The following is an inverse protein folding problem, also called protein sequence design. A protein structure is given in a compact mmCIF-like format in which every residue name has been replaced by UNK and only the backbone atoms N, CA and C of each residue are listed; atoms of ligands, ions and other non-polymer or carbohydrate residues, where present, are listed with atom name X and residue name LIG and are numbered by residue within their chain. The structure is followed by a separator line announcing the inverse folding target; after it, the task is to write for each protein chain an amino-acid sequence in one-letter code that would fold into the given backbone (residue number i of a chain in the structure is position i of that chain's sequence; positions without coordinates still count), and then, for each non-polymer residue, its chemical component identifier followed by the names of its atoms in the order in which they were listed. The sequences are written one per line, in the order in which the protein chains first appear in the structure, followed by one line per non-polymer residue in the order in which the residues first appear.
data_IF_886909145548
#
_entry.id   IF_886909145548
#
_cell.length_a   1.000
_cell.length_b   1.000
_cell.length_c   1.000
_cell.angle_alpha   90.00
_cell.angle_beta   90.00
_cell.angle_gamma   90.00
#
_symmetry.space_group_name_H-M   'P 1'
#
loop_
_entity.id
_entity.type
_entity.pdbx_description
1 polymer ?
#
# COMPACT_ATOMS: atom_id res chain seq x y z
N UNK A 1 16.38 0.96 8.70
CA UNK A 1 15.23 2.68 8.02
C UNK A 1 13.48 1.94 9.03
N UNK A 2 13.18 3.07 8.66
CA UNK A 2 11.47 3.16 9.52
C UNK A 2 10.84 4.03 8.24
N UNK A 3 9.56 2.63 8.27
CA UNK A 3 8.53 3.52 7.24
C UNK A 3 7.36 3.68 8.24
N UNK A 4 6.69 5.11 8.54
CA UNK A 4 5.42 5.16 8.82
C UNK A 4 4.45 5.54 8.11
N UNK A 5 3.25 4.94 8.13
CA UNK A 5 1.91 5.60 7.75
C UNK A 5 0.86 6.27 8.79
N UNK A 6 0.54 7.37 8.02
CA UNK A 6 -0.02 8.27 8.44
C UNK A 6 -1.77 8.02 7.50
N UNK A 7 -2.99 8.47 7.84
CA UNK A 7 -4.12 8.64 7.79
C UNK A 7 -5.09 9.53 8.68
N UNK A 8 -5.84 10.43 7.94
CA UNK A 8 -6.93 11.30 8.19
C UNK A 8 -7.60 11.65 7.32
N UNK A 9 -8.88 12.11 7.51
CA UNK A 9 -10.28 12.41 6.59
C UNK A 9 -9.29 13.26 5.88
N UNK A 10 -8.61 14.34 6.35
CA UNK A 10 -8.34 15.59 5.67
C UNK A 10 -6.92 15.41 5.50
N UNK A 11 -6.61 15.92 3.90
CA UNK A 11 -5.21 16.02 4.02
C UNK A 11 -4.15 16.67 4.32
N UNK A 12 -4.51 17.69 4.69
CA UNK A 12 -4.10 18.74 6.12
C UNK A 12 -3.76 18.39 6.86
N UNK A 13 -4.32 17.57 7.95
CA UNK A 13 -3.81 16.64 9.02
C UNK A 13 -2.64 15.83 8.63
N UNK A 14 -2.78 15.44 7.49
CA UNK A 14 -1.34 14.56 7.25
C UNK A 14 0.01 15.44 6.85
N UNK A 15 -0.51 16.51 6.55
CA UNK A 15 0.59 17.30 6.65
C UNK A 15 0.97 17.99 7.46
N UNK A 16 0.17 18.45 8.83
CA UNK A 16 0.57 18.42 10.27
C UNK A 16 1.02 17.66 10.92
N UNK A 17 0.48 16.06 10.75
CA UNK A 17 1.40 15.56 11.51
C UNK A 17 3.03 15.16 11.34
N UNK A 18 3.08 15.23 9.33
CA UNK A 18 4.41 15.20 9.19
C UNK A 18 5.47 16.28 9.81
N UNK A 19 4.88 17.42 9.54
CA UNK A 19 5.82 18.43 10.37
C UNK A 19 5.76 18.33 10.90
N UNK A 20 4.67 18.25 12.63
CA UNK A 20 4.78 18.29 13.71
C UNK A 20 5.88 17.15 13.99
N UNK A 21 6.48 16.01 13.67
CA UNK A 21 6.65 14.60 13.62
C UNK A 21 8.58 14.74 13.12
N UNK A 22 8.64 15.96 12.40
CA UNK A 22 9.89 16.80 11.76
C UNK A 22 10.71 17.53 12.49
N UNK A 23 9.47 18.42 13.24
CA UNK A 23 10.36 19.62 13.69
C UNK A 23 9.89 19.66 15.26
N UNK A 24 9.24 18.72 15.75
CA UNK A 24 8.94 18.42 17.30
C UNK A 24 9.23 17.60 18.10
N UNK A 25 9.42 16.21 17.47
CA UNK A 25 10.11 15.09 17.97
C UNK A 25 12.02 14.56 17.78
N UNK A 26 12.48 14.86 19.04
CA UNK A 26 14.36 14.20 18.86
C UNK A 26 14.08 13.01 17.80
N UNK A 27 13.06 12.22 17.26
CA UNK A 27 13.11 11.00 16.78
C UNK A 27 13.37 11.63 15.01
N UNK A 28 11.83 12.23 15.08
CA UNK A 28 11.87 12.49 13.59
C UNK A 28 13.21 14.04 12.68
N UNK A 29 13.75 14.49 14.12
CA UNK A 29 14.73 15.47 13.64
C UNK A 29 15.90 14.34 13.22
N UNK A 30 16.50 13.17 13.60
CA UNK A 30 17.39 12.20 13.56
C UNK A 30 17.35 11.75 12.17
N UNK A 31 16.03 11.68 11.59
CA UNK A 31 16.11 11.03 9.89
C UNK A 31 15.98 11.47 8.89
N UNK A 32 16.38 11.19 7.71
CA UNK A 32 16.58 11.91 6.47
C UNK A 32 15.18 11.20 6.13
N UNK A 33 14.47 11.68 5.07
CA UNK A 33 13.63 11.51 4.31
C UNK A 33 14.12 11.00 3.02
N UNK A 34 14.03 9.42 3.44
CA UNK A 34 14.55 8.48 1.90
C UNK A 34 13.26 8.77 0.52
N UNK A 35 11.74 8.75 1.41
CA UNK A 35 10.53 8.38 0.40
C UNK A 35 9.37 8.72 0.94
N UNK A 36 8.96 9.10 0.55
CA UNK A 36 7.12 9.47 0.37
C UNK A 36 5.89 9.43 -1.11
N UNK A 37 5.11 8.38 -0.36
CA UNK A 37 4.18 8.22 -1.01
C UNK A 37 2.53 9.06 -0.43
N UNK A 38 2.23 9.05 -0.74
CA UNK A 38 0.77 9.87 -0.57
C UNK A 38 -0.41 9.34 -1.61
N UNK A 39 -1.40 8.67 -1.01
CA UNK A 39 -2.69 8.19 -1.60
C UNK A 39 -4.45 8.68 -0.85
N UNK A 40 -5.27 8.80 -2.54
CA UNK A 40 -6.72 8.48 -1.37
C UNK A 40 -7.60 7.93 -1.81
N UNK A 41 -8.47 7.24 -0.71
CA UNK A 41 -9.21 6.40 -0.89
C UNK A 41 -10.30 7.00 -2.21
N UNK A 42 -10.70 5.61 -3.07
CA UNK A 42 -11.51 6.24 -3.88
C UNK A 42 -12.15 4.77 -3.80
N UNK A 43 -13.41 4.97 -4.26
CA UNK A 43 -14.26 3.54 -4.14
C UNK A 43 -13.74 2.54 -5.32
N UNK A 44 -13.83 1.47 -5.31
CA UNK A 44 -13.13 0.49 -6.10
C UNK A 44 -14.22 0.22 -7.69
N UNK A 45 -13.53 0.66 -8.60
CA UNK A 45 -14.37 0.27 -10.14
C UNK A 45 -15.80 -0.67 -10.32
N UNK A 46 -15.56 -1.47 -9.59
CA UNK A 46 -16.33 -2.91 -10.03
C UNK A 46 -16.45 -3.61 -8.60
N UNK A 47 -16.39 -2.93 -7.45
CA UNK A 47 -16.86 -3.35 -6.19
C UNK A 47 -16.53 -2.44 -5.05
N UNK A 48 -17.43 -1.38 -5.33
CA UNK A 48 -17.78 -0.44 -4.31
C UNK A 48 -17.58 -0.32 -2.91
N UNK A 49 -18.04 -1.86 -2.02
CA UNK A 49 -18.25 -2.18 -0.89
C UNK A 49 -16.80 -2.97 -0.52
N UNK A 50 -15.93 -2.90 -0.76
CA UNK A 50 -14.61 -3.53 -0.40
C UNK A 50 -13.63 -1.97 -0.05
N UNK A 51 -13.51 -2.21 1.16
CA UNK A 51 -12.63 -0.67 2.26
C UNK A 51 -11.35 -1.55 2.31
N UNK A 52 -10.85 -0.73 2.31
CA UNK A 52 -9.50 -0.80 2.88
C UNK A 52 -9.28 -1.23 4.37
N UNK A 53 -8.59 -2.32 4.58
CA UNK A 53 -8.93 -2.43 6.41
C UNK A 53 -8.69 -1.81 7.60
N UNK A 54 -7.57 -0.18 7.25
CA UNK A 54 -7.45 1.22 7.99
C UNK A 54 -9.03 1.75 8.02
N UNK A 55 -9.96 1.94 6.93
CA UNK A 55 -10.76 2.47 6.90
C UNK A 55 -11.74 2.15 7.43
N UNK A 56 -12.05 0.48 7.72
CA UNK A 56 -12.79 -0.29 8.64
C UNK A 56 -12.25 -0.58 10.62
N UNK A 57 -10.96 0.11 10.74
CA UNK A 57 -10.39 0.28 11.99
C UNK A 57 -9.93 -0.79 12.33
N UNK A 58 -9.77 -1.83 11.15
CA UNK A 58 -9.03 -3.13 11.67
C UNK A 58 -7.50 -3.17 12.12
N UNK A 59 -7.21 -3.90 13.18
CA UNK A 59 -5.61 -3.44 13.83
C UNK A 59 -4.39 -4.05 12.87
N UNK A 60 -4.01 -3.05 12.78
CA UNK A 60 -2.77 -3.91 11.70
C UNK A 60 -2.35 -4.78 11.81
N UNK A 61 -1.50 -5.43 11.01
CA UNK A 61 -1.34 -7.04 11.07
C UNK A 61 0.49 -6.75 11.86
N UNK A 62 0.83 -7.76 11.38
CA UNK A 62 2.67 -8.15 12.31
C UNK A 62 3.81 -7.07 11.18
N UNK A 63 3.24 -7.84 9.79
CA UNK A 63 3.78 -7.03 8.79
C UNK A 63 3.69 -6.61 7.57
N UNK A 64 4.06 -5.68 6.95
CA UNK A 64 3.82 -4.91 5.75
C UNK A 64 4.52 -4.99 4.69
N UNK A 65 3.87 -4.63 3.54
CA UNK A 65 4.68 -4.57 2.18
C UNK A 65 3.66 -3.19 1.79
N UNK A 66 4.69 -2.12 1.09
CA UNK A 66 4.42 -1.32 0.34
C UNK A 66 4.88 -0.52 -0.39
N UNK A 67 4.10 -0.30 -1.71
CA UNK A 67 4.58 -0.17 -3.03
C UNK A 67 3.93 0.58 -3.63
N UNK A 68 4.35 1.44 -4.68
CA UNK A 68 3.36 2.43 -5.83
C UNK A 68 3.36 1.17 -6.95
N UNK A 69 2.51 1.53 -7.87
CA UNK A 69 2.54 0.93 -9.68
C UNK A 69 1.72 2.09 -10.40
N UNK A 70 1.88 1.94 -11.39
CA UNK A 70 1.40 2.58 -12.59
C UNK A 70 0.69 1.39 -13.63
N UNK A 71 -0.34 1.68 -14.17
CA UNK A 71 -1.23 0.84 -15.19
C UNK A 71 0.03 0.90 -16.56
N UNK A 72 -0.82 -0.03 -17.32
CA UNK A 72 -0.54 -0.20 -18.61
C UNK A 72 -0.97 1.28 -19.15
N UNK A 73 -0.60 1.34 -20.81
CA UNK A 73 -1.19 2.61 -21.59
C UNK A 73 -2.59 2.36 -21.48
N UNK A 74 -2.56 0.78 -21.91
CA UNK A 74 -4.07 0.10 -22.51
C UNK A 74 -5.19 -0.03 -21.89
N UNK A 75 -4.44 0.24 -20.32
CA UNK A 75 -5.41 -0.17 -19.12
C UNK A 75 -7.03 -0.06 -18.94
N UNK A 76 -6.93 1.91 -19.37
CA UNK A 76 -7.71 2.79 -18.37
C UNK A 76 -8.64 2.77 -20.33
N UNK A 77 -8.46 2.48 -21.20
CA UNK A 77 -9.11 2.99 -22.18
C UNK A 77 -9.59 1.08 -22.84
N UNK A 78 -8.98 0.25 -22.33
CA UNK A 78 -9.72 -1.00 -22.77
C UNK A 78 -11.15 -0.95 -22.24
N UNK A 79 -12.07 -1.86 -23.26
CA UNK A 79 -13.07 -1.91 -22.92
C UNK A 79 -13.49 -2.75 -21.56
N UNK A 80 -14.43 -2.29 -20.49
CA UNK A 80 -14.71 -2.32 -19.34
C UNK A 80 -15.22 -3.91 -18.79
N UNK A 81 -15.80 -4.28 -19.82
CA UNK A 81 -16.05 -6.13 -19.41
C UNK A 81 -14.98 -6.69 -19.23
N UNK A 82 -13.85 -6.42 -20.33
CA UNK A 82 -12.96 -7.06 -20.50
C UNK A 82 -11.98 -6.29 -19.06
N UNK A 83 -11.65 -5.39 -18.57
CA UNK A 83 -11.45 -4.58 -17.46
C UNK A 83 -11.40 -5.94 -16.52
N UNK A 84 -13.46 -5.72 -15.89
CA UNK A 84 -13.91 -6.34 -14.88
C UNK A 84 -13.18 -8.02 -15.00
N UNK A 85 -13.33 -8.38 -16.49
CA UNK A 85 -12.61 -10.07 -15.95
C UNK A 85 -11.55 -10.53 -15.42
N UNK A 86 -10.64 -9.41 -15.76
CA UNK A 86 -9.05 -9.66 -15.62
C UNK A 86 -9.25 -9.26 -13.50
N UNK A 87 -9.59 -8.27 -13.19
CA UNK A 87 -9.95 -8.11 -11.67
C UNK A 87 -10.44 -9.29 -10.95
N UNK A 88 -11.70 -9.82 -11.68
CA UNK A 88 -12.29 -11.24 -11.28
C UNK A 88 -11.21 -12.38 -11.14
N UNK A 89 -10.64 -12.06 -12.09
CA UNK A 89 -9.43 -13.36 -12.39
C UNK A 89 -8.84 -13.52 -11.22
N UNK A 90 -8.01 -12.15 -11.12
CA UNK A 90 -6.85 -11.58 -10.16
C UNK A 90 -7.14 -11.77 -8.81
N UNK A 91 -8.63 -11.11 -8.30
CA UNK A 91 -9.55 -11.44 -7.04
C UNK A 91 -9.43 -13.08 -6.45
N UNK A 92 -10.27 -13.84 -7.76
CA UNK A 92 -9.96 -15.50 -7.57
C UNK A 92 -7.95 -16.12 -7.52
N UNK A 93 -7.63 -15.39 -7.89
CA UNK A 93 -5.89 -15.98 -7.40
C UNK A 93 -5.87 -15.88 -6.31
N UNK A 94 -6.02 -14.60 -5.69
CA UNK A 94 -6.28 -14.27 -3.99
C UNK A 94 -6.87 -14.54 -2.88
N UNK A 95 -7.80 -15.65 -3.84
CA UNK A 95 -8.92 -16.30 -2.80
C UNK A 95 -8.24 -17.06 -1.44
N UNK A 96 -7.55 -17.86 -1.47
CA UNK A 96 -6.36 -18.55 -0.78
C UNK A 96 -5.37 -18.04 -0.01
N UNK A 97 -5.36 -16.19 0.04
CA UNK A 97 -4.66 -15.63 0.91
C UNK A 97 -5.55 -14.46 1.39
N UNK A 98 -6.57 -15.48 1.72
CA UNK A 98 -7.70 -14.21 2.90
C UNK A 98 -6.88 -13.44 4.35
N UNK A 99 -5.94 -13.68 4.53
CA UNK A 99 -5.15 -13.53 5.66
C UNK A 99 -4.19 -12.53 5.46
N UNK A 100 -3.60 -12.29 3.92
CA UNK A 100 -3.65 -10.90 3.57
C UNK A 100 -4.09 -10.01 3.11
N UNK A 101 -4.34 -8.86 4.03
CA UNK A 101 -5.16 -7.40 3.97
C UNK A 101 -4.25 -6.68 2.69
N UNK A 102 -5.18 -6.13 1.77
CA UNK A 102 -4.58 -5.54 0.70
C UNK A 102 -5.73 -4.16 0.74
N UNK A 103 -4.44 -3.38 0.71
CA UNK A 103 -5.37 -1.58 1.05
C UNK A 103 -4.34 -0.94 0.07
N UNK A 104 -5.46 -0.49 -1.01
CA UNK A 104 -5.50 0.11 -2.20
C UNK A 104 -5.99 1.97 -2.28
N UNK A 105 -5.24 2.37 -2.36
CA UNK A 105 -5.12 3.91 -2.36
C UNK A 105 -4.68 4.34 -4.18
N UNK A 106 -5.85 5.51 -4.09
CA UNK A 106 -5.50 6.26 -6.18
C UNK A 106 -4.71 7.24 -5.39
N UNK A 107 -3.59 7.53 -6.58
CA UNK A 107 -2.25 8.07 -6.34
C UNK A 107 -2.27 9.11 -7.33
N UNK A 108 -3.06 9.74 -8.28
CA UNK A 108 -3.25 9.74 -9.45
C UNK A 108 -2.52 11.28 -9.10
N UNK A 109 -2.11 11.98 -9.83
CA UNK A 109 -1.43 13.71 -9.64
C UNK A 109 -0.97 13.73 -8.34
N UNK A 110 -0.80 12.91 -7.42
CA UNK A 110 0.06 13.02 -5.85
C UNK A 110 1.48 12.60 -5.93
N UNK A 111 1.97 12.31 -7.48
CA UNK A 111 3.59 11.79 -7.47
C UNK A 111 3.33 11.52 -8.72
N UNK A 112 4.79 10.23 -8.57
CA UNK A 112 5.00 9.60 -10.08
C UNK A 112 4.28 8.68 -10.35
N UNK A 113 3.10 8.01 -9.49
CA UNK A 113 2.71 7.09 -9.38
C UNK A 113 0.92 7.27 -9.83
N UNK A 114 0.07 5.81 -9.92
CA UNK A 114 -1.30 6.32 -10.07
C UNK A 114 -2.08 5.60 -9.29
N UNK A 115 -1.33 4.76 -8.37
CA UNK A 115 -1.98 3.79 -7.24
C UNK A 115 -0.45 3.60 -6.17
N UNK A 116 -1.06 3.45 -4.82
CA UNK A 116 -0.39 2.96 -3.51
C UNK A 116 -0.91 1.63 -3.16
N UNK A 117 -0.26 0.57 -2.87
CA UNK A 117 -0.79 -0.61 -2.20
C UNK A 117 0.34 -0.40 -0.96
N UNK A 118 -0.78 -1.36 0.25
CA UNK A 118 -0.41 -1.81 1.31
C UNK A 118 -0.92 -3.21 1.34
N UNK A 119 0.09 -4.07 1.61
CA UNK A 119 -0.20 -5.30 2.11
C UNK A 119 0.08 -5.65 3.12
N UNK A 120 -0.64 -6.12 4.17
CA UNK A 120 -0.61 -6.42 5.92
C UNK A 120 -0.97 -8.36 5.73
N UNK A 121 0.07 -8.59 6.47
CA UNK A 121 0.06 -10.17 6.64
C UNK A 121 0.39 -10.66 8.04
N UNK A 122 0.22 -11.66 8.31
CA UNK A 122 0.62 -12.30 9.70
C UNK A 122 2.14 -12.57 9.46
N UNK A 123 2.94 -12.92 8.27
CA UNK A 123 4.22 -13.30 8.22
C UNK A 123 4.69 -12.45 6.81
N UNK A 124 5.91 -12.34 6.77
CA UNK A 124 6.45 -11.94 5.10
C UNK A 124 6.51 -13.02 4.61
N UNK A 125 6.81 -13.77 4.62
CA UNK A 125 6.14 -14.70 3.39
C UNK A 125 4.82 -15.19 2.86
N UNK A 126 3.75 -14.70 3.59
CA UNK A 126 2.41 -14.63 3.34
C UNK A 126 2.25 -13.24 2.02
N UNK A 127 2.90 -12.34 2.27
CA UNK A 127 2.84 -11.52 1.48
C UNK A 127 3.96 -11.94 0.08
N UNK A 128 4.85 -12.26 0.11
CA UNK A 128 5.78 -13.01 -0.72
C UNK A 128 4.47 -14.09 -1.49
N UNK A 129 4.03 -15.13 -0.96
CA UNK A 129 3.52 -15.83 -1.66
C UNK A 129 2.52 -15.10 -2.39
N UNK A 130 1.70 -14.68 -1.86
CA UNK A 130 0.68 -13.93 -2.66
C UNK A 130 0.89 -13.06 -3.92
N UNK A 131 2.48 -12.23 -3.68
CA UNK A 131 2.80 -11.69 -4.87
C UNK A 131 3.61 -12.49 -6.01
N UNK A 132 3.99 -13.37 -5.62
CA UNK A 132 4.26 -15.04 -6.35
C UNK A 132 3.13 -15.34 -7.37
N UNK A 133 2.14 -15.58 -6.47
CA UNK A 133 0.62 -16.01 -7.30
C UNK A 133 0.10 -15.01 -8.14
N UNK A 134 -0.18 -13.90 -7.89
CA UNK A 134 -0.38 -12.83 -8.51
C UNK A 134 0.88 -12.56 -9.89
N UNK A 135 1.83 -13.27 -9.91
CA UNK A 135 2.68 -13.09 -10.91
C UNK A 135 2.02 -13.84 -12.47
N UNK A 136 1.29 -14.71 -11.92
CA UNK A 136 0.65 -15.72 -13.53
C UNK A 136 -0.81 -15.31 -13.52
N UNK A 137 -1.44 -14.40 -13.19
CA UNK A 137 -2.69 -13.72 -13.58
C UNK A 137 -2.68 -12.45 -14.71
N UNK A 138 -3.65 -12.61 -15.93
CA UNK A 138 -3.09 -11.59 -17.21
C UNK A 138 -3.35 -10.38 -16.86
N UNK A 139 -4.22 -9.80 -15.46
CA UNK A 139 -3.65 -8.34 -14.48
C UNK A 139 -2.35 -7.66 -14.82
N UNK A 140 -1.66 -8.73 -14.82
CA UNK A 140 0.13 -8.61 -14.50
C UNK A 140 0.73 -7.77 -15.73
N UNK A 141 -0.04 -8.13 -16.94
CA UNK A 141 0.92 -7.93 -18.05
C UNK A 141 -0.11 -6.14 -18.48
N UNK A 142 -1.06 -5.62 -17.52
CA UNK A 142 -1.10 -3.99 -17.26
C UNK A 142 -1.20 -3.35 -16.52
N UNK A 143 0.28 -4.17 -15.87
CA UNK A 143 1.53 -3.30 -14.73
C UNK A 143 2.53 -2.48 -15.96
N UNK A 144 3.10 -1.28 -15.66
CA UNK A 144 3.58 -0.80 -16.18
C UNK A 144 5.14 -0.56 -15.27
N UNK A 145 4.70 -0.55 -14.33
CA UNK A 145 5.66 -0.13 -12.96
C UNK A 145 4.97 -0.30 -11.84
N UNK A 146 6.18 -0.69 -10.74
CA UNK A 146 5.85 -1.35 -9.80
C UNK A 146 7.01 -1.01 -8.75
N UNK A 147 7.51 -0.32 -8.81
CA UNK A 147 8.76 -0.08 -7.10
C UNK A 147 8.26 1.46 -7.33
N UNK A 148 9.02 2.11 -5.85
CA UNK A 148 9.93 0.65 -5.41
C UNK A 148 9.04 0.01 -4.35
N UNK A 149 9.45 -1.36 -4.02
CA UNK A 149 8.78 -2.24 -2.60
C UNK A 149 9.74 -1.95 -0.73
N UNK A 150 8.99 -1.60 -0.30
CA UNK A 150 9.36 -1.19 1.17
C UNK A 150 8.15 -2.35 2.29
N UNK A 151 9.38 -3.36 2.79
CA UNK A 151 8.77 -4.24 3.64
C UNK A 151 9.34 -4.12 5.18
N UNK A 152 8.64 -4.07 5.76
CA UNK A 152 8.37 -3.81 7.28
C UNK A 152 7.98 -4.65 8.12
N UNK A 153 8.67 -5.24 9.90
CA UNK A 153 8.06 -5.12 10.97
C UNK A 153 6.93 -4.33 11.69
N UNK A 154 5.83 -4.27 11.81
CA UNK A 154 5.19 -3.57 12.99
C UNK A 154 6.13 -3.50 14.30
N UNK A 155 6.10 -2.54 14.78
CA UNK A 155 6.89 -2.37 16.03
C UNK A 155 5.53 -1.06 16.54
N UNK A 156 5.42 -1.24 18.08
CA UNK A 156 4.66 -0.63 18.91
C UNK A 156 5.35 0.49 20.22
N UNK A 157 6.53 0.16 19.99
CA UNK A 157 7.34 1.27 20.90
C UNK A 157 9.02 1.48 19.80
N UNK A 158 9.27 2.98 20.40
CA UNK A 158 10.60 3.03 19.65
C UNK A 158 11.49 2.42 20.00
N UNK A 159 11.27 2.09 21.11
CA UNK A 159 12.94 1.19 22.06
C UNK A 159 13.17 0.05 20.83
N UNK A 160 12.19 -0.35 20.31
CA UNK A 160 12.26 -1.64 19.58
C UNK A 160 13.13 -1.30 18.34
N UNK A 161 12.67 -0.02 17.61
CA UNK A 161 13.53 0.62 16.77
C UNK A 161 15.05 1.00 17.38
N UNK A 162 15.38 1.26 18.23
CA UNK A 162 16.54 1.57 18.72
C UNK A 162 17.56 0.40 18.47
N UNK A 163 16.82 -0.51 19.39
CA UNK A 163 17.45 -1.96 19.61
C UNK A 163 17.86 -2.41 18.02
N UNK A 164 17.55 -2.21 17.10
CA UNK A 164 17.66 -2.55 15.60
C UNK A 164 18.79 -1.92 14.58
N UNK A 165 18.80 -0.74 15.43
CA UNK A 165 19.51 0.44 14.40
C UNK A 165 20.93 -0.16 15.08
N UNK A 166 21.88 0.39 13.86
CA UNK A 166 23.69 0.12 13.88
C UNK A 166 23.99 0.64 15.07
#
# INVERSE_FOLDING_TARGET
DVMIWWHAEEFTDLQKAYNDFRRTTVFGRCLEVFWVGVGLHRPAEFNRGHLPAFIMGEEPQDWITVYPFTRSYDWYIMDPDKRRQLLIEHGQAAADYADVRANTMSAFALGDYEWMLAFEAPTLERISDLMHKMRYTEARLHVREELPFFSGRRVTDIAEIIEVLP
#
